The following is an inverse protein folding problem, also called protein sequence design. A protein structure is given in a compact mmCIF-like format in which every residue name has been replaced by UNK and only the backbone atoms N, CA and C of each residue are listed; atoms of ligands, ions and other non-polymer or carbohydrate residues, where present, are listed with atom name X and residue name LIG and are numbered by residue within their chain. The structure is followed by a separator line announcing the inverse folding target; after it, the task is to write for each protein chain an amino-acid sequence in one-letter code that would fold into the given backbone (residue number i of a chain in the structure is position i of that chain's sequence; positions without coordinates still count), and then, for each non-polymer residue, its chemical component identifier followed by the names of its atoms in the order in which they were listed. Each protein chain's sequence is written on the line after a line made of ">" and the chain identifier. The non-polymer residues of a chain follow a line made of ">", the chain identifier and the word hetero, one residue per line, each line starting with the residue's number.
data_IF_855414868194
#
_entry.id   IF_855414868194
#
_cell.length_a   1.000
_cell.length_b   1.000
_cell.length_c   1.000
_cell.angle_alpha   90.00
_cell.angle_beta   90.00
_cell.angle_gamma   90.00
#
_symmetry.space_group_name_H-M   'P 1'
#
loop_
_entity.id
_entity.type
_entity.pdbx_description
1 polymer ?
#
# COMPACT_ATOMS: atom_id res chain seq x y z
N UNK A 1 -12.40 -17.91 -62.85
CA UNK A 1 -11.19 -16.96 -63.48
C UNK A 1 -10.47 -16.34 -63.16
N UNK A 2 -9.33 -16.32 -62.91
CA UNK A 2 -7.97 -16.07 -63.37
C UNK A 2 -7.50 -14.32 -62.89
N UNK A 3 -6.54 -14.40 -62.20
CA UNK A 3 -5.08 -14.98 -62.39
C UNK A 3 -4.52 -13.88 -60.75
N UNK A 4 -4.32 -14.61 -59.89
CA UNK A 4 -2.71 -15.01 -59.72
C UNK A 4 -1.39 -14.12 -60.56
N UNK A 5 -0.23 -13.17 -59.64
CA UNK A 5 0.73 -13.19 -60.15
C UNK A 5 1.59 -12.56 -58.72
N UNK A 6 3.01 -13.73 -58.10
CA UNK A 6 3.79 -13.94 -58.01
C UNK A 6 5.13 -12.88 -58.06
N UNK A 7 5.75 -12.36 -57.59
CA UNK A 7 7.05 -11.89 -58.04
C UNK A 7 7.99 -11.85 -56.39
N UNK A 8 8.44 -12.20 -55.63
CA UNK A 8 9.97 -13.03 -55.32
C UNK A 8 11.36 -12.28 -55.70
N UNK A 9 11.98 -12.07 -54.78
CA UNK A 9 13.26 -12.35 -54.32
C UNK A 9 14.01 -10.93 -54.95
N UNK A 10 15.21 -10.75 -53.62
CA UNK A 10 16.41 -11.03 -53.36
C UNK A 10 17.47 -10.39 -52.35
N UNK A 11 18.09 -11.33 -51.76
CA UNK A 11 18.89 -11.51 -51.03
C UNK A 11 20.25 -10.79 -51.72
N UNK A 12 20.82 -10.10 -50.62
CA UNK A 12 22.69 -9.97 -50.19
C UNK A 12 22.87 -9.33 -49.36
N UNK A 13 23.92 -10.83 -48.76
CA UNK A 13 24.86 -10.31 -47.77
C UNK A 13 25.84 -10.02 -48.03
N UNK A 14 26.47 -9.31 -47.43
CA UNK A 14 28.19 -8.96 -47.51
C UNK A 14 28.54 -8.23 -46.54
N UNK A 15 29.55 -9.71 -45.76
CA UNK A 15 30.47 -9.74 -44.46
C UNK A 15 31.61 -8.98 -45.05
N UNK A 16 32.50 -8.48 -44.37
CA UNK A 16 33.90 -8.26 -44.05
C UNK A 16 34.60 -7.54 -42.71
N UNK A 17 35.22 -8.58 -42.01
CA UNK A 17 35.80 -8.42 -40.63
C UNK A 17 37.21 -7.85 -41.20
N UNK A 18 37.82 -7.01 -40.62
CA UNK A 18 39.36 -7.22 -39.97
C UNK A 18 39.74 -6.57 -38.32
N UNK A 19 40.61 -7.13 -38.15
CA UNK A 19 41.03 -6.73 -36.70
C UNK A 19 42.45 -5.90 -37.25
N UNK A 20 43.13 -5.66 -35.67
CA UNK A 20 43.88 -5.09 -35.23
C UNK A 20 44.60 -4.16 -35.53
N UNK A 21 44.75 -3.98 -33.69
CA UNK A 21 45.69 -3.97 -32.75
C UNK A 21 47.23 -2.46 -32.87
N UNK A 22 47.31 -1.94 -31.94
CA UNK A 22 48.30 -1.04 -31.91
C UNK A 22 48.48 -0.68 -30.42
N UNK A 23 49.60 -1.17 -29.12
CA UNK A 23 50.40 -0.40 -28.56
C UNK A 23 50.96 0.99 -28.11
N UNK A 24 51.13 1.64 -27.49
CA UNK A 24 51.88 2.21 -26.75
C UNK A 24 51.93 3.48 -25.50
N UNK A 25 51.87 3.27 -24.57
CA UNK A 25 52.84 3.30 -24.21
C UNK A 25 53.44 4.94 -23.53
N UNK A 26 53.31 5.29 -21.80
CA UNK A 26 54.07 5.81 -21.25
C UNK A 26 53.82 7.38 -21.07
N UNK A 27 53.61 7.98 -20.12
CA UNK A 27 54.75 8.84 -19.42
C UNK A 27 53.83 9.55 -18.58
N UNK A 28 54.42 9.31 -17.04
CA UNK A 28 54.20 10.25 -15.87
C UNK A 28 55.61 11.32 -16.34
N UNK A 29 55.02 12.36 -15.53
CA UNK A 29 56.47 12.71 -14.25
C UNK A 29 55.42 13.38 -12.87
N UNK A 30 55.53 13.27 -12.03
CA UNK A 30 56.10 13.23 -10.39
C UNK A 30 56.71 14.46 -10.60
N UNK A 31 56.74 15.45 -9.89
CA UNK A 31 56.95 15.68 -8.19
C UNK A 31 57.64 17.05 -7.26
N UNK A 32 57.37 17.22 -6.61
CA UNK A 32 58.15 17.56 -5.95
C UNK A 32 57.78 18.60 -4.44
N UNK A 33 57.24 17.77 -3.45
CA UNK A 33 57.93 18.04 -2.48
C UNK A 33 58.19 19.12 -1.40
N UNK A 34 57.78 19.29 -0.20
CA UNK A 34 58.81 19.84 1.29
C UNK A 34 58.26 19.44 1.90
N UNK A 35 58.01 18.92 3.13
CA UNK A 35 58.85 18.85 4.63
C UNK A 35 59.20 19.72 5.33
N UNK A 36 58.59 19.99 6.48
CA UNK A 36 58.78 19.13 7.79
C UNK A 36 59.02 19.90 8.59
N UNK A 37 58.48 19.12 9.86
CA UNK A 37 59.55 18.77 10.80
C UNK A 37 59.06 18.58 12.41
N UNK A 38 59.03 17.78 12.83
CA UNK A 38 59.58 17.12 14.13
C UNK A 38 59.06 17.92 15.35
N UNK A 39 58.34 17.26 16.54
CA UNK A 39 59.34 16.21 17.33
C UNK A 39 58.93 16.01 18.73
N UNK A 40 58.70 14.76 18.80
CA UNK A 40 59.19 14.12 20.43
C UNK A 40 58.56 14.50 21.68
N UNK A 41 58.18 13.08 22.52
CA UNK A 41 58.26 11.85 22.88
C UNK A 41 57.92 11.71 24.51
N UNK A 42 57.66 10.91 24.85
CA UNK A 42 58.39 9.73 25.81
C UNK A 42 57.41 9.83 26.69
N UNK A 43 57.15 8.65 27.35
CA UNK A 43 57.43 7.53 27.55
C UNK A 43 56.16 6.77 28.59
N UNK A 44 56.39 5.75 28.40
CA UNK A 44 57.08 4.46 29.04
C UNK A 44 56.18 3.84 30.47
N UNK A 45 55.03 2.74 29.96
CA UNK A 45 54.88 1.17 30.57
C UNK A 45 54.97 1.28 32.09
N UNK A 46 54.38 0.67 33.06
CA UNK A 46 54.27 -0.91 32.79
C UNK A 46 53.33 -1.58 33.45
N UNK A 47 52.73 -2.72 32.68
CA UNK A 47 52.17 -3.88 33.28
C UNK A 47 51.73 -4.56 34.48
N UNK A 48 50.97 -5.10 34.32
CA UNK A 48 50.51 -6.85 34.61
C UNK A 48 49.75 -7.15 35.68
N UNK A 49 49.07 -8.34 35.37
CA UNK A 49 48.73 -9.48 35.90
C UNK A 49 48.37 -9.67 37.05
N UNK A 50 47.20 -9.95 37.04
CA UNK A 50 46.71 -11.73 37.42
C UNK A 50 46.09 -11.94 38.86
N UNK A 51 44.97 -12.91 39.02
CA UNK A 51 44.62 -14.04 39.28
C UNK A 51 44.12 -14.06 40.92
N UNK A 52 43.37 -14.60 41.21
CA UNK A 52 42.48 -15.54 40.98
C UNK A 52 41.59 -16.00 42.46
N UNK A 53 40.72 -16.95 42.26
CA UNK A 53 39.52 -17.64 42.94
C UNK A 53 39.06 -17.30 44.46
N UNK A 54 37.84 -17.58 44.52
CA UNK A 54 37.57 -18.63 45.11
C UNK A 54 36.28 -18.53 45.91
N UNK A 55 35.27 -19.00 45.82
CA UNK A 55 34.07 -20.28 46.19
C UNK A 55 33.77 -19.83 47.95
N UNK A 56 32.14 -19.99 48.17
CA UNK A 56 31.73 -20.58 48.65
C UNK A 56 31.15 -19.76 50.35
N UNK A 57 30.00 -19.41 50.61
CA UNK A 57 29.20 -20.14 51.40
C UNK A 57 27.39 -20.19 51.43
N UNK A 58 26.58 -20.84 51.72
CA UNK A 58 25.46 -20.72 51.47
C UNK A 58 24.90 -20.39 53.13
N UNK A 59 23.89 -19.82 53.49
CA UNK A 59 22.80 -19.79 54.45
C UNK A 59 21.58 -19.37 54.28
N UNK A 60 20.60 -20.10 54.28
CA UNK A 60 18.81 -20.62 53.73
C UNK A 60 18.53 -19.89 55.27
N UNK A 61 17.38 -18.78 55.18
CA UNK A 61 16.37 -19.10 56.24
C UNK A 61 15.27 -18.75 55.34
N UNK A 62 14.02 -18.70 55.59
CA UNK A 62 12.94 -19.41 55.59
C UNK A 62 11.62 -18.15 55.31
N UNK A 63 10.62 -17.77 54.67
CA UNK A 63 9.25 -17.38 55.09
C UNK A 63 8.96 -16.17 55.27
N UNK A 64 7.59 -15.97 54.70
CA UNK A 64 6.51 -15.48 54.80
C UNK A 64 5.79 -14.93 53.48
N UNK A 65 4.90 -15.47 53.10
CA UNK A 65 4.08 -14.73 52.03
C UNK A 65 3.31 -13.70 52.18
N UNK A 66 3.16 -13.14 50.64
CA UNK A 66 2.05 -12.31 50.51
C UNK A 66 2.05 -12.00 48.77
N UNK A 67 0.70 -12.52 48.25
CA UNK A 67 0.55 -12.30 47.34
C UNK A 67 0.05 -11.10 46.63
N UNK A 68 0.79 -11.11 45.57
CA UNK A 68 0.16 -9.83 44.73
C UNK A 68 0.64 -9.85 43.73
N UNK A 69 -0.84 -10.11 42.83
CA UNK A 69 -0.77 -10.56 41.68
C UNK A 69 -0.16 -9.98 40.76
N UNK A 70 1.15 -10.02 39.90
CA UNK A 70 1.73 -9.76 38.60
C UNK A 70 0.84 -10.46 37.24
N UNK A 71 0.17 -9.85 36.70
CA UNK A 71 -0.22 -10.30 35.40
C UNK A 71 1.18 -10.17 34.57
N UNK A 72 0.63 -11.34 34.38
CA UNK A 72 2.02 -12.06 33.20
C UNK A 72 1.82 -11.46 31.95
N UNK A 73 2.92 -10.86 31.30
CA UNK A 73 2.81 -9.87 29.86
C UNK A 73 3.26 -11.44 28.96
N UNK A 74 1.93 -11.49 28.35
CA UNK A 74 1.94 -12.45 27.47
C UNK A 74 2.52 -11.80 26.23
N UNK A 75 3.92 -12.07 25.59
CA UNK A 75 4.49 -11.80 24.57
C UNK A 75 3.60 -12.82 23.58
N UNK A 76 2.61 -11.71 22.58
CA UNK A 76 2.11 -11.97 21.59
C UNK A 76 3.45 -13.02 20.61
N UNK A 77 3.34 -14.11 20.40
CA UNK A 77 3.93 -14.54 19.07
C UNK A 77 3.12 -14.45 17.92
N UNK A 78 3.36 -14.15 16.75
CA UNK A 78 3.63 -13.63 15.60
C UNK A 78 2.16 -14.58 15.52
N UNK A 79 1.37 -14.88 15.32
CA UNK A 79 0.86 -15.66 14.71
C UNK A 79 0.27 -15.24 13.06
N UNK A 80 0.48 -16.16 12.03
CA UNK A 80 0.25 -15.90 11.03
C UNK A 80 -1.09 -15.10 10.80
N UNK A 81 -1.16 -13.76 10.27
CA UNK A 81 -2.64 -13.75 10.24
C UNK A 81 -3.95 -13.91 9.75
N UNK A 82 -4.71 -15.03 10.61
CA UNK A 82 -5.83 -16.10 10.16
C UNK A 82 -6.56 -15.35 9.10
N UNK A 83 -6.23 -15.80 7.55
CA UNK A 83 -6.98 -15.04 6.63
C UNK A 83 -8.78 -15.39 6.67
N UNK A 84 -9.64 -14.26 7.03
CA UNK A 84 -10.97 -13.98 6.65
C UNK A 84 -11.44 -14.86 4.94
N UNK A 85 -12.31 -15.80 5.16
CA UNK A 85 -12.65 -16.88 3.83
C UNK A 85 -14.12 -16.57 4.08
N UNK A 86 -15.07 -16.45 2.84
CA UNK A 86 -16.41 -16.36 3.20
C UNK A 86 -16.64 -17.06 1.56
N UNK A 87 -17.82 -17.82 1.38
CA UNK A 87 -17.96 -18.94 1.04
C UNK A 87 -17.10 -20.53 -0.21
N UNK A 88 -17.37 -21.23 0.42
CA UNK A 88 -17.02 -22.08 -0.46
C UNK A 88 -16.28 -21.72 -2.01
N UNK A 89 -14.70 -21.66 -1.95
CA UNK A 89 -14.03 -21.64 -3.32
C UNK A 89 -14.34 -23.07 -4.20
N UNK A 90 -14.71 -22.61 -5.41
CA UNK A 90 -14.69 -23.56 -6.29
C UNK A 90 -14.55 -22.95 -8.05
N UNK A 91 -14.38 -23.19 -9.04
CA UNK A 91 -14.67 -23.25 -10.35
C UNK A 91 -15.96 -22.62 -10.83
N UNK A 92 -16.98 -23.22 -9.79
CA UNK A 92 -18.34 -22.09 -10.89
C UNK A 92 -18.27 -21.33 -9.53
N UNK A 93 -18.06 -20.69 -9.07
CA UNK A 93 -18.04 -19.48 -8.35
C UNK A 93 -16.94 -18.20 -8.55
N UNK A 94 -16.88 -16.99 -8.33
CA UNK A 94 -16.00 -15.67 -8.43
C UNK A 94 -15.43 -15.72 -7.53
N UNK A 95 -14.02 -16.35 -7.09
CA UNK A 95 -13.08 -15.94 -6.27
C UNK A 95 -12.85 -14.32 -5.68
N UNK A 96 -13.10 -13.71 -5.14
CA UNK A 96 -12.21 -12.47 -5.03
C UNK A 96 -11.60 -12.23 -3.60
N UNK A 97 -10.67 -11.64 -4.01
CA UNK A 97 -9.90 -11.04 -2.88
C UNK A 97 -9.90 -9.78 -2.76
N UNK A 98 -9.78 -9.31 -1.25
CA UNK A 98 -9.99 -7.96 -0.96
C UNK A 98 -8.89 -7.41 0.01
N UNK A 99 -8.61 -6.12 -0.06
CA UNK A 99 -7.59 -6.05 1.34
C UNK A 99 -8.58 -5.43 2.86
N UNK A 100 -8.25 -5.64 3.79
CA UNK A 100 -8.48 -5.20 5.11
C UNK A 100 -8.43 -4.08 4.84
N UNK A 101 -9.72 -3.07 5.13
CA UNK A 101 -9.78 -1.34 5.25
C UNK A 101 -10.68 -1.08 4.26
N UNK A 102 -10.81 -0.28 3.68
CA UNK A 102 -11.70 0.94 3.17
C UNK A 102 -11.91 -0.15 1.75
N UNK A 103 -11.34 -0.61 0.85
CA UNK A 103 -11.75 -1.54 0.03
C UNK A 103 -12.46 -2.70 0.29
N UNK A 104 -12.72 -3.19 1.40
CA UNK A 104 -13.76 -4.24 1.87
C UNK A 104 -14.20 -4.22 2.32
N UNK A 105 -14.54 -2.77 2.86
CA UNK A 105 -16.06 -1.98 3.40
C UNK A 105 -16.96 -1.86 2.72
N UNK A 106 -17.11 -2.01 1.09
CA UNK A 106 -18.07 -1.94 0.61
C UNK A 106 -18.69 -3.07 -0.04
N UNK A 107 -17.99 -4.07 0.05
CA UNK A 107 -18.17 -5.45 -0.16
C UNK A 107 -18.74 -5.95 1.49
N UNK A 108 -18.97 -5.73 2.08
CA UNK A 108 -19.15 -6.48 3.42
C UNK A 108 -20.97 -6.97 3.57
N UNK A 109 -21.70 -5.80 3.03
CA UNK A 109 -22.54 -6.29 2.82
C UNK A 109 -23.12 -7.81 1.93
N UNK A 110 -22.82 -7.62 0.23
CA UNK A 110 -22.03 -8.35 -0.46
C UNK A 110 -21.64 -9.65 0.42
N UNK A 111 -20.72 -9.78 1.19
CA UNK A 111 -19.90 -10.87 2.11
C UNK A 111 -20.81 -11.97 3.12
N UNK A 112 -22.61 -10.54 3.95
CA UNK A 112 -23.40 -11.14 4.46
C UNK A 112 -24.18 -11.88 4.10
N UNK A 113 -24.63 -11.52 2.74
CA UNK A 113 -25.56 -12.38 1.69
C UNK A 113 -24.90 -13.20 1.52
N UNK A 114 -23.82 -13.52 0.91
CA UNK A 114 -23.41 -15.17 0.56
C UNK A 114 -23.14 -16.14 1.71
N UNK A 115 -22.58 -15.45 3.00
CA UNK A 115 -22.47 -16.13 4.33
C UNK A 115 -24.01 -16.55 5.05
N UNK A 116 -24.75 -15.73 4.53
CA UNK A 116 -26.34 -16.18 4.88
C UNK A 116 -26.74 -17.57 3.46
N UNK A 117 -26.35 -17.58 2.97
CA UNK A 117 -26.62 -18.30 1.73
C UNK A 117 -28.02 -17.34 0.75
N UNK A 118 -28.03 -15.81 1.26
CA UNK A 118 -29.24 -15.09 0.71
C UNK A 118 -28.54 -15.02 -1.30
N UNK A 119 -27.23 -14.85 -1.42
CA UNK A 119 -26.46 -14.87 -2.31
C UNK A 119 -25.72 -15.94 -2.57
N UNK A 120 -25.55 -16.35 -3.57
CA UNK A 120 -24.40 -17.53 -4.39
C UNK A 120 -23.67 -16.96 -5.66
N UNK A 121 -22.69 -17.69 -5.75
CA UNK A 121 -21.81 -17.80 -7.01
C UNK A 121 -20.56 -16.47 -6.81
N UNK A 122 -20.80 -16.27 -5.28
CA UNK A 122 -19.15 -15.93 -5.04
C UNK A 122 -18.39 -16.46 -3.92
N UNK A 123 -16.86 -16.55 -3.71
CA UNK A 123 -16.13 -16.37 -2.51
C UNK A 123 -15.09 -15.74 -2.28
N UNK A 124 -15.21 -15.14 -1.26
CA UNK A 124 -14.24 -14.06 -0.49
C UNK A 124 -13.30 -14.46 -0.17
N UNK A 125 -12.05 -13.51 0.01
CA UNK A 125 -10.86 -14.06 0.97
C UNK A 125 -10.75 -12.36 1.27
N UNK A 126 -9.95 -12.15 2.25
CA UNK A 126 -9.68 -10.75 2.60
C UNK A 126 -8.06 -11.26 3.50
N UNK A 127 -7.53 -10.36 2.84
CA UNK A 127 -5.48 -10.43 3.18
C UNK A 127 -5.56 -8.85 3.64
N UNK A 128 -4.24 -8.72 4.75
CA UNK A 128 -3.56 -7.87 5.15
C UNK A 128 -2.58 -6.79 4.27
N UNK A 129 -1.75 -7.87 3.18
CA UNK A 129 -0.91 -7.48 2.04
C UNK A 129 -1.36 -7.12 0.63
N UNK A 130 -0.79 -6.25 0.24
CA UNK A 130 -1.47 -6.25 -1.43
C UNK A 130 -1.08 -7.09 -2.07
N UNK A 131 0.53 -7.44 -1.90
CA UNK A 131 1.64 -8.27 -2.64
C UNK A 131 0.64 -10.09 -2.42
N UNK A 132 0.23 -10.14 -1.57
CA UNK A 132 -0.64 -11.57 -1.07
C UNK A 132 -1.79 -11.55 -2.26
N UNK A 133 -2.52 -10.50 -2.14
CA UNK A 133 -3.85 -10.73 -3.38
C UNK A 133 -3.64 -10.37 -4.71
N UNK A 134 -2.49 -9.99 -5.24
CA UNK A 134 -1.58 -9.62 -6.20
C UNK A 134 -1.08 -10.96 -6.59
N UNK A 135 -0.44 -11.49 -5.60
CA UNK A 135 0.45 -13.33 -5.97
C UNK A 135 -1.20 -14.24 -6.32
N UNK A 136 -1.69 -14.23 -5.82
CA UNK A 136 -2.91 -15.37 -5.81
C UNK A 136 -3.81 -14.86 -7.49
N UNK A 137 -4.02 -13.62 -7.50
CA UNK A 137 -4.38 -13.59 -8.72
C UNK A 137 -3.82 -13.50 -9.57
N UNK A 138 -2.43 -13.25 -9.79
CA UNK A 138 -1.45 -13.39 -10.89
C UNK A 138 -1.20 -15.18 -11.12
N UNK A 139 -1.96 -15.86 -10.04
CA UNK A 139 -1.18 -17.26 -10.20
C UNK A 139 -3.04 -17.84 -10.64
N UNK A 140 -4.22 -16.99 -10.51
CA UNK A 140 -5.37 -17.63 -11.22
C UNK A 140 -6.03 -18.61 -9.82
N UNK A 141 -5.38 -18.32 -8.44
CA UNK A 141 -6.26 -18.61 -7.40
C UNK A 141 -7.56 -17.63 -7.10
N UNK A 142 -7.28 -16.32 -7.39
CA UNK A 142 -8.30 -15.05 -7.60
C UNK A 142 -8.91 -15.06 -8.98
N UNK A 143 -10.24 -14.85 -9.05
CA UNK A 143 -10.43 -14.05 -10.26
C UNK A 143 -10.88 -13.00 -10.60
N UNK A 144 -11.28 -12.18 -9.14
CA UNK A 144 -11.14 -10.71 -8.89
C UNK A 144 -10.31 -10.15 -7.67
N UNK A 145 -9.67 -9.14 -7.92
CA UNK A 145 -9.09 -8.49 -6.74
C UNK A 145 -9.27 -7.18 -6.39
N UNK A 146 -9.35 -6.39 -5.22
CA UNK A 146 -9.48 -5.19 -4.75
C UNK A 146 -8.30 -4.72 -4.36
N UNK A 147 -7.71 -3.98 -5.20
CA UNK A 147 -6.04 -3.63 -4.99
C UNK A 147 -5.67 -1.84 -5.04
N UNK A 148 -4.54 -1.26 -4.05
CA UNK A 148 -4.25 -0.26 -4.79
C UNK A 148 -4.20 0.31 -5.96
N UNK A 149 -4.85 1.41 -6.85
CA UNK A 149 -5.00 1.71 -7.94
C UNK A 149 -3.65 1.54 -8.37
N UNK A 150 -2.21 1.53 -8.03
CA UNK A 150 -0.93 1.95 -9.09
C UNK A 150 -0.83 0.28 -9.05
N UNK A 151 -0.80 -0.59 -7.74
CA UNK A 151 -0.68 -1.79 -7.63
C UNK A 151 -1.57 -2.55 -9.24
N UNK A 152 -2.68 -1.89 -8.98
CA UNK A 152 -3.53 -2.76 -10.10
C UNK A 152 -2.98 -2.15 -12.15
N UNK A 153 -1.97 -1.03 -11.99
CA UNK A 153 -1.49 -1.17 -12.94
C UNK A 153 -0.50 -1.81 -13.16
N UNK A 154 0.47 -1.96 -11.82
CA UNK A 154 1.76 -2.45 -11.95
C UNK A 154 1.43 -4.23 -12.42
N UNK A 155 0.13 -4.90 -11.83
CA UNK A 155 -0.60 -5.80 -12.13
C UNK A 155 -0.86 -6.15 -13.65
N UNK A 156 -1.54 -5.28 -14.25
CA UNK A 156 -1.60 -5.30 -15.39
C UNK A 156 -0.16 -5.18 -16.40
N UNK A 157 0.56 -4.24 -16.31
CA UNK A 157 2.07 -5.01 -16.80
C UNK A 157 2.84 -5.58 -16.72
N UNK A 158 3.00 -6.81 -15.56
CA UNK A 158 3.39 -7.63 -14.93
C UNK A 158 2.76 -9.11 -15.70
N UNK A 159 1.32 -8.83 -15.94
CA UNK A 159 0.43 -10.00 -16.12
C UNK A 159 0.29 -9.70 -17.82
N UNK A 160 0.93 -9.07 -18.49
CA UNK A 160 1.06 -8.71 -20.28
C UNK A 160 -0.63 -8.42 -20.56
N UNK A 161 -1.06 -7.34 -19.77
CA UNK A 161 -1.98 -7.17 -20.02
C UNK A 161 -3.26 -8.50 -19.45
N UNK A 162 -2.71 -9.00 -18.68
CA UNK A 162 -4.06 -10.39 -17.89
C UNK A 162 -5.08 -9.66 -17.71
N UNK A 163 -5.09 -8.32 -17.00
CA UNK A 163 -6.22 -8.37 -15.97
C UNK A 163 -6.47 -6.87 -16.03
N UNK A 164 -7.98 -6.75 -15.97
CA UNK A 164 -8.56 -5.08 -16.21
C UNK A 164 -9.16 -4.63 -15.28
N UNK A 165 -9.59 -3.30 -15.20
CA UNK A 165 -10.03 -2.62 -14.06
C UNK A 165 -11.65 -2.63 -14.55
N UNK A 166 -12.04 -2.90 -13.11
CA UNK A 166 -13.89 -2.98 -13.80
C UNK A 166 -14.47 -2.23 -12.84
N UNK A 167 -14.21 -1.30 -11.56
CA UNK A 167 -14.53 -0.44 -10.78
C UNK A 167 -13.52 0.30 -10.18
N UNK A 168 -13.74 1.42 -9.49
CA UNK A 168 -12.95 2.13 -8.64
C UNK A 168 -13.67 2.00 -7.28
N UNK A 169 -13.32 0.96 -6.42
CA UNK A 169 -13.94 0.89 -5.37
C UNK A 169 -14.02 2.01 -3.76
N UNK A 170 -12.66 2.81 -3.93
CA UNK A 170 -12.56 3.89 -3.01
C UNK A 170 -11.56 4.69 -3.55
N UNK A 171 -12.36 5.96 -3.18
CA UNK A 171 -11.46 7.27 -3.11
C UNK A 171 -10.15 7.80 -2.28
N UNK A 172 -9.62 9.00 -1.85
CA UNK A 172 -8.90 9.33 -1.28
C UNK A 172 -8.90 9.53 0.25
N UNK A 173 -8.20 8.48 0.74
CA UNK A 173 -8.64 8.12 2.55
C UNK A 173 -7.46 8.75 3.14
N UNK A 174 -6.21 9.32 2.81
CA UNK A 174 -5.61 9.83 3.52
C UNK A 174 -5.52 11.47 4.27
N UNK A 175 -5.21 11.09 5.18
CA UNK A 175 -5.20 12.45 6.10
C UNK A 175 -3.90 12.77 6.92
N UNK A 176 -3.22 13.92 7.18
CA UNK A 176 -2.73 14.38 8.11
C UNK A 176 -3.20 14.29 9.77
N UNK A 177 -2.36 13.96 10.37
CA UNK A 177 -3.36 14.06 11.89
C UNK A 177 -2.36 14.26 12.91
N UNK A 178 -2.27 14.92 13.59
CA UNK A 178 -1.19 15.99 14.45
C UNK A 178 -1.94 16.63 15.80
N UNK A 179 -1.21 16.80 16.76
CA UNK A 179 -2.09 17.65 17.81
C UNK A 179 -1.26 18.95 17.52
N UNK A 180 -0.41 20.04 16.61
CA UNK A 180 0.16 20.61 16.48
C UNK A 180 -1.20 21.84 15.36
N UNK A 181 -1.16 22.71 16.46
CA UNK A 181 -1.91 23.67 15.65
C UNK A 181 -1.86 24.28 14.83
N UNK A 182 -0.43 24.03 14.21
CA UNK A 182 -0.08 25.11 12.98
C UNK A 182 0.70 24.68 11.74
N UNK A 183 -0.20 23.10 11.94
CA UNK A 183 0.13 22.40 10.42
C UNK A 183 -1.74 22.11 10.35
N UNK A 184 -1.58 22.78 8.77
CA UNK A 184 -2.75 23.35 8.62
C UNK A 184 -3.35 22.33 6.89
N UNK A 185 -1.73 22.71 6.15
CA UNK A 185 -1.74 22.05 5.06
C UNK A 185 -0.69 21.42 4.52
N UNK A 186 0.03 21.08 3.46
CA UNK A 186 1.04 20.50 2.81
C UNK A 186 2.19 21.00 2.76
N UNK A 187 1.94 22.60 2.62
CA UNK A 187 2.85 23.88 2.75
C UNK A 187 3.78 23.92 4.58
N UNK A 188 3.04 23.64 5.01
CA UNK A 188 3.47 23.37 6.52
C UNK A 188 4.59 22.34 7.38
N UNK A 189 4.24 21.47 6.39
CA UNK A 189 4.98 20.24 6.54
C UNK A 189 6.69 20.50 6.45
N UNK A 190 7.01 21.99 5.68
CA UNK A 190 8.20 22.42 5.41
C UNK A 190 9.06 22.23 6.80
N UNK A 191 10.53 21.48 6.89
CA UNK A 191 11.35 21.16 7.75
C UNK A 191 10.55 19.88 8.93
N UNK A 192 10.04 19.53 8.48
CA UNK A 192 8.90 18.62 9.61
C UNK A 192 9.26 17.05 9.54
N UNK A 193 9.45 16.12 10.42
CA UNK A 193 8.89 14.91 10.37
C UNK A 193 8.20 14.43 9.96
N UNK A 194 7.74 13.43 9.65
CA UNK A 194 6.05 13.40 9.02
C UNK A 194 6.16 11.64 9.02
N UNK A 195 5.28 11.18 9.74
CA UNK A 195 5.34 9.89 9.92
C UNK A 195 4.07 8.74 8.85
N UNK A 196 4.48 7.84 7.94
CA UNK A 196 3.43 7.72 7.27
C UNK A 196 4.12 5.68 7.03
N UNK A 197 2.68 5.63 6.06
CA UNK A 197 2.80 4.22 6.06
C UNK A 197 2.81 3.95 4.55
N UNK A 198 3.28 2.38 3.84
CA UNK A 198 3.14 2.10 2.54
C UNK A 198 4.13 2.84 1.67
N UNK A 199 5.32 2.42 2.36
CA UNK A 199 6.64 2.74 1.45
C UNK A 199 6.47 1.72 0.16
N UNK A 200 6.68 2.68 -1.31
CA UNK A 200 6.64 2.05 -2.71
C UNK A 200 5.12 1.66 -2.75
N UNK A 201 3.77 2.52 -2.27
CA UNK A 201 2.56 2.31 -2.64
C UNK A 201 1.81 3.50 -2.18
N UNK A 202 1.02 3.92 -3.29
CA UNK A 202 -0.13 5.09 -3.10
C UNK A 202 0.48 6.16 -2.68
N UNK A 203 0.53 5.46 -1.10
CA UNK A 203 0.48 7.32 0.07
C UNK A 203 1.95 7.62 -0.05
N UNK A 204 3.06 6.91 -0.27
CA UNK A 204 4.00 7.44 -0.66
C UNK A 204 3.97 8.38 -1.44
N UNK A 205 3.99 7.57 -3.09
CA UNK A 205 3.67 8.43 -4.54
C UNK A 205 2.71 10.24 -4.22
N UNK A 206 1.66 9.83 -3.44
CA UNK A 206 0.18 10.48 -2.94
C UNK A 206 1.28 11.80 -2.40
N UNK A 207 1.71 11.57 -1.16
CA UNK A 207 2.46 12.51 -0.12
C UNK A 207 3.89 13.12 -0.97
N UNK A 208 4.69 12.51 -1.66
CA UNK A 208 5.85 13.19 -2.62
C UNK A 208 5.56 14.10 -3.29
N UNK A 209 4.28 13.84 -4.39
CA UNK A 209 3.91 14.23 -5.24
C UNK A 209 3.04 16.07 -4.56
N UNK A 210 2.92 15.41 -3.75
CA UNK A 210 1.86 17.12 -3.46
C UNK A 210 2.77 17.87 -2.18
N UNK A 211 3.60 17.24 -2.09
CA UNK A 211 4.81 17.61 -1.57
C UNK A 211 6.22 18.68 -2.40
N UNK A 212 5.95 17.99 -3.80
CA UNK A 212 6.86 18.72 -4.55
C UNK A 212 6.04 20.15 -5.47
N UNK A 213 4.53 19.52 -5.32
CA UNK A 213 3.27 20.65 -6.28
C UNK A 213 3.65 21.91 -5.05
N UNK A 214 3.69 21.90 -3.73
CA UNK A 214 4.01 22.68 -2.95
C UNK A 214 4.95 23.21 -2.21
N UNK A 215 6.15 22.91 -3.11
CA UNK A 215 7.34 23.65 -2.69
C UNK A 215 8.40 23.21 -1.72
N UNK A 216 8.09 21.80 -1.64
CA UNK A 216 8.02 21.77 -0.10
C UNK A 216 9.45 20.33 0.18
N UNK A 217 10.60 21.13 -0.13
CA UNK A 217 11.57 19.89 -0.31
C UNK A 217 12.93 19.46 0.65
N UNK A 218 12.24 19.96 1.95
CA UNK A 218 13.00 19.81 3.06
C UNK A 218 11.94 18.84 4.23
N UNK A 219 11.16 18.17 3.77
CA UNK A 219 9.91 17.67 4.91
C UNK A 219 10.86 16.15 4.73
N UNK A 220 11.07 15.40 6.03
CA UNK A 220 11.68 14.03 6.81
C UNK A 220 10.60 13.18 6.52
N UNK A 221 10.19 12.72 5.59
CA UNK A 221 8.75 10.95 5.63
C UNK A 221 9.86 10.28 6.03
N UNK A 222 9.57 9.56 7.24
CA UNK A 222 9.46 8.40 7.57
C UNK A 222 8.37 7.14 7.96
N UNK A 223 8.71 6.21 6.84
CA UNK A 223 7.63 4.71 6.83
C UNK A 223 7.97 3.78 7.92
N UNK A 224 6.79 3.63 8.79
CA UNK A 224 6.85 3.15 9.38
C UNK A 224 5.89 1.76 8.80
N UNK A 225 6.12 0.28 9.56
CA UNK A 225 5.58 -1.18 8.63
C UNK A 225 4.22 -1.26 8.94
N UNK A 226 3.67 -0.28 9.74
CA UNK A 226 2.21 -0.82 10.34
C UNK A 226 1.39 0.72 10.81
N UNK A 227 0.30 1.17 10.77
CA UNK A 227 -0.33 2.43 11.09
C UNK A 227 -0.45 2.03 12.88
N UNK A 228 -0.77 0.94 13.15
CA UNK A 228 -0.60 0.69 14.80
C UNK A 228 0.37 1.06 15.71
N UNK A 229 1.87 1.09 14.88
CA UNK A 229 3.21 1.53 15.44
C UNK A 229 3.17 2.99 15.31
N UNK A 230 2.21 3.73 14.27
CA UNK A 230 2.30 5.13 14.24
C UNK A 230 1.36 5.79 15.81
N UNK A 231 0.25 5.12 15.27
CA UNK A 231 -0.52 5.16 16.58
C UNK A 231 -0.20 5.14 17.93
N UNK A 232 0.63 4.39 18.16
CA UNK A 232 1.10 4.39 19.46
C UNK A 232 2.62 5.30 19.52
N UNK A 233 2.82 6.03 19.01
CA UNK A 233 4.04 6.97 18.47
C UNK A 233 3.47 8.41 18.73
N UNK A 234 2.12 8.57 18.59
CA UNK A 234 1.25 9.96 18.29
C UNK A 234 0.56 9.69 19.89
N UNK A 235 0.28 8.82 20.73
CA UNK A 235 -0.29 8.86 21.83
C UNK A 235 0.98 9.10 22.61
N UNK A 236 2.05 8.54 22.31
CA UNK A 236 3.56 9.23 23.62
C UNK A 236 3.66 10.81 23.42
N UNK A 237 3.55 11.14 21.78
CA UNK A 237 3.86 12.33 21.90
C UNK A 237 2.70 13.22 20.30
N UNK A 238 1.56 14.16 21.03
CA UNK A 238 0.50 13.88 20.23
C UNK A 238 0.99 15.11 19.23
N UNK A 239 2.25 16.16 19.47
CA UNK A 239 2.81 16.56 18.43
C UNK A 239 3.24 16.68 17.47
N UNK A 240 3.59 14.70 16.85
CA UNK A 240 4.24 14.14 16.02
C UNK A 240 3.35 14.47 15.12
N UNK A 241 3.38 14.86 13.64
CA UNK A 241 2.75 14.67 12.02
C UNK A 241 2.91 13.60 11.94
N UNK A 242 1.70 12.80 11.73
CA UNK A 242 1.55 12.00 10.63
C UNK A 242 0.44 11.54 9.45
N UNK A 243 0.57 10.82 8.44
CA UNK A 243 -0.36 10.35 7.00
C UNK A 243 -0.87 9.38 7.30
N UNK A 244 -2.08 9.01 7.81
CA UNK A 244 -2.78 8.23 8.46
C UNK A 244 -3.84 7.86 7.30
N UNK A 245 -3.93 6.35 6.81
CA UNK A 245 -5.42 6.45 6.26
C UNK A 245 -6.29 5.95 7.01
N UNK A 246 -8.05 6.57 6.80
CA UNK A 246 -8.98 5.93 7.36
C UNK A 246 -9.40 4.22 7.48
N UNK A 247 -9.61 3.84 7.87
CA UNK A 247 -10.03 3.76 9.72
C UNK A 247 -9.14 4.42 10.76
N UNK A 248 -8.00 4.83 10.44
CA UNK A 248 -6.95 4.56 11.48
C UNK A 248 -7.17 5.65 11.92
N UNK A 249 -7.50 6.88 10.96
CA UNK A 249 -7.64 8.50 11.46
C UNK A 249 -8.72 8.09 12.59
N UNK A 250 -9.83 7.62 12.19
CA UNK A 250 -10.93 7.90 13.25
C UNK A 250 -10.31 6.79 14.61
N UNK A 251 -9.42 6.14 14.30
CA UNK A 251 -9.40 5.21 15.26
C UNK A 251 -8.64 5.72 16.58
N UNK A 252 -7.12 6.55 16.18
CA UNK A 252 -6.20 7.61 16.99
C UNK A 252 -6.98 8.50 17.56
N UNK A 253 -7.70 9.35 16.54
CA UNK A 253 -8.43 10.94 17.46
C UNK A 253 -9.38 10.48 18.21
N UNK A 254 -10.07 9.38 18.47
CA UNK A 254 -11.49 8.16 19.56
C UNK A 254 -10.85 8.16 20.83
N UNK A 255 -9.20 7.80 20.43
CA UNK A 255 -8.76 7.06 21.91
C UNK A 255 -7.43 8.42 22.04
N UNK A 256 -7.61 9.72 21.34
CA UNK A 256 -6.85 10.67 21.86
C UNK A 256 -7.29 12.09 21.70
N UNK A 257 -7.96 12.66 22.59
CA UNK A 257 -8.54 13.97 22.16
C UNK A 257 -7.51 15.48 21.66
N UNK A 258 -6.28 14.94 21.96
CA UNK A 258 -4.71 16.00 21.64
C UNK A 258 -4.81 16.14 20.17
N UNK A 259 -5.45 14.85 19.45
CA UNK A 259 -5.14 14.74 18.19
C UNK A 259 -6.28 15.14 17.49
N UNK A 260 -5.60 15.94 16.34
CA UNK A 260 -7.37 16.15 15.17
C UNK A 260 -6.36 15.77 13.64
N UNK A 261 -7.67 15.38 13.01
CA UNK A 261 -7.36 15.71 11.08
C UNK A 261 -6.98 17.38 10.97
N UNK A 262 -5.65 17.78 10.56
CA UNK A 262 -5.22 18.54 10.20
C UNK A 262 -5.72 19.16 8.74
N UNK A 263 -5.78 18.06 7.78
CA UNK A 263 -6.31 18.23 6.54
C UNK A 263 -6.31 17.31 5.70
N UNK A 264 -7.17 17.38 4.75
CA UNK A 264 -6.97 15.47 4.01
C UNK A 264 -6.08 16.13 2.54
N UNK A 265 -5.10 14.95 2.74
CA UNK A 265 -4.75 14.87 1.07
C UNK A 265 -6.01 15.07 -0.21
N UNK A 266 -6.92 14.60 -0.21
CA UNK A 266 -7.87 14.77 -1.10
C UNK A 266 -8.33 15.91 -1.70
N UNK A 267 -8.34 16.95 -0.25
CA UNK A 267 -8.30 18.34 -0.65
C UNK A 267 -7.10 18.97 -1.10
N UNK A 268 -6.08 18.71 -0.78
CA UNK A 268 -4.53 18.80 -1.58
C UNK A 268 -4.79 18.61 -2.73
N UNK A 269 -5.07 17.18 -3.18
CA UNK A 269 -4.69 17.05 -4.35
C UNK A 269 -5.53 17.94 -5.60
N UNK A 270 -6.68 17.87 -4.88
CA UNK A 270 -7.74 18.70 -5.42
C UNK A 270 -7.32 20.01 -6.22
N UNK A 271 -6.86 20.87 -5.22
CA UNK A 271 -5.81 22.11 -5.19
C UNK A 271 -4.82 21.93 -6.11
N UNK A 272 -3.88 21.06 -6.09
CA UNK A 272 -3.04 21.12 -6.85
C UNK A 272 -3.57 20.45 -8.78
N UNK A 273 -4.31 19.30 -8.22
CA UNK A 273 -4.49 18.56 -9.61
C UNK A 273 -5.91 18.28 -9.88
N UNK A 274 -7.05 19.52 -10.29
CA UNK A 274 -8.30 19.76 -10.37
C UNK A 274 -8.91 19.13 -11.16
N UNK A 275 -8.26 18.45 -12.43
CA UNK A 275 -8.98 17.85 -13.72
C UNK A 275 -8.81 16.26 -12.75
N UNK A 276 -8.18 16.02 -11.85
CA UNK A 276 -7.83 14.23 -11.31
C UNK A 276 -8.18 14.11 -10.06
N UNK A 277 -8.84 12.58 -9.93
CA UNK A 277 -9.09 12.53 -8.53
C UNK A 277 -8.00 11.59 -7.64
N UNK A 278 -7.97 11.94 -6.56
CA UNK A 278 -7.29 11.30 -5.88
C UNK A 278 -7.78 9.87 -5.66
N UNK A 279 -7.14 8.77 -6.11
CA UNK A 279 -7.94 7.34 -5.72
C UNK A 279 -7.07 6.41 -4.80
N UNK A 280 -7.73 5.51 -4.35
CA UNK A 280 -6.93 4.77 -3.16
C UNK A 280 -7.55 3.14 -3.36
N UNK A 281 -8.39 2.72 -4.21
CA UNK A 281 -8.50 1.45 -4.59
C UNK A 281 -9.52 1.44 -5.79
N UNK A 282 -8.90 -0.13 -6.75
CA UNK A 282 -9.58 -0.16 -7.94
C UNK A 282 -9.87 -2.13 -7.63
N UNK A 283 -11.27 -2.41 -8.34
CA UNK A 283 -11.25 -3.88 -8.52
C UNK A 283 -10.51 -4.39 -9.73
N UNK A 284 -9.88 -5.46 -9.92
CA UNK A 284 -9.37 -5.58 -10.92
C UNK A 284 -10.21 -7.00 -11.17
N UNK A 285 -10.27 -7.71 -12.64
CA UNK A 285 -10.85 -9.12 -12.88
C UNK A 285 -9.64 -9.64 -14.08
N UNK A 286 -9.38 -10.74 -14.03
CA UNK A 286 -8.36 -11.67 -14.70
C UNK A 286 -8.93 -12.05 -16.08
N UNK A 287 -8.60 -11.11 -16.49
CA UNK A 287 -9.21 -10.99 -18.70
C UNK A 287 -9.70 -12.45 -18.71
N UNK A 288 -8.62 -13.45 -19.05
CA UNK A 288 -9.55 -15.08 -18.89
C UNK A 288 -11.22 -14.83 -18.27
N UNK A 289 -11.07 -14.48 -16.92
CA UNK A 289 -12.31 -14.45 -16.69
C UNK A 289 -13.22 -14.05 -17.66
N UNK A 290 -13.23 -12.53 -17.79
CA UNK A 290 -14.11 -11.74 -18.73
C UNK A 290 -14.05 -12.72 -19.87
N UNK A 291 -13.30 -12.95 -20.86
CA UNK A 291 -13.76 -13.97 -21.67
C UNK A 291 -14.39 -15.12 -21.87
N UNK A 292 -14.43 -15.67 -20.33
CA UNK A 292 -15.52 -17.04 -20.69
C UNK A 292 -16.63 -16.51 -19.12
N UNK A 293 -16.76 -15.41 -18.91
CA UNK A 293 -17.60 -15.21 -17.58
C UNK A 293 -18.42 -13.57 -17.23
N UNK A 294 -18.29 -13.16 -18.69
CA UNK A 294 -18.49 -11.71 -18.55
C UNK A 294 -19.82 -11.25 -17.55
N UNK A 295 -20.78 -12.10 -18.30
CA UNK A 295 -21.82 -11.62 -17.61
C UNK A 295 -22.06 -11.99 -16.27
N UNK A 296 -21.33 -12.99 -15.69
CA UNK A 296 -21.10 -13.17 -13.62
C UNK A 296 -19.72 -11.61 -13.36
N UNK A 297 -18.85 -11.27 -14.16
CA UNK A 297 -18.46 -10.04 -13.64
C UNK A 297 -19.28 -9.20 -13.84
N UNK A 298 -20.08 -8.64 -14.79
CA UNK A 298 -21.49 -7.85 -14.83
C UNK A 298 -21.98 -7.52 -13.40
N UNK A 299 -22.49 -9.20 -13.12
CA UNK A 299 -23.24 -9.13 -11.86
C UNK A 299 -22.77 -8.84 -10.97
N UNK A 300 -21.48 -9.40 -10.42
CA UNK A 300 -20.37 -8.38 -9.45
C UNK A 300 -20.29 -7.25 -9.53
N UNK A 301 -19.98 -6.16 -10.64
CA UNK A 301 -20.13 -4.88 -10.40
C UNK A 301 -21.55 -4.39 -10.18
N UNK A 302 -22.38 -4.42 -10.33
CA UNK A 302 -24.27 -4.51 -10.01
C UNK A 302 -24.64 -4.69 -8.48
N UNK A 303 -23.43 -6.23 -7.96
CA UNK A 303 -23.96 -6.42 -6.63
C UNK A 303 -22.67 -5.78 -5.51
N UNK A 304 -21.35 -5.33 -6.30
CA UNK A 304 -20.71 -4.51 -5.56
C UNK A 304 -21.12 -3.30 -5.40
N UNK A 305 -21.88 -2.89 -6.37
CA UNK A 305 -22.58 -1.57 -6.37
C UNK A 305 -23.31 -1.63 -4.77
N UNK A 306 -24.61 -2.56 -5.38
CA UNK A 306 -25.41 -2.41 -4.44
C UNK A 306 -25.11 -2.47 -2.42
N UNK A 307 -24.43 -2.96 -2.68
CA UNK A 307 -23.09 -3.17 -1.06
C UNK A 307 -22.83 -2.56 -0.93
N UNK A 308 -21.96 -1.31 -1.76
CA UNK A 308 -21.99 0.05 -1.18
C UNK A 308 -22.71 0.98 -1.29
N UNK A 309 -23.90 0.87 -2.09
CA UNK A 309 -25.01 1.52 -1.68
C UNK A 309 -25.37 1.42 -0.23
N UNK A 310 -25.67 0.23 0.13
CA UNK A 310 -26.11 0.14 1.27
C UNK A 310 -25.05 0.53 2.62
N UNK A 311 -24.01 0.31 2.21
CA UNK A 311 -22.89 0.71 3.23
C UNK A 311 -23.09 2.39 3.53
N UNK A 312 -23.42 3.28 2.46
CA UNK A 312 -23.53 4.10 2.69
C UNK A 312 -25.15 5.16 3.39
N UNK A 313 -25.87 3.88 2.97
CA UNK A 313 -27.81 4.20 3.46
C UNK A 313 -28.24 3.66 5.32
N UNK A 314 -27.28 2.46 5.39
CA UNK A 314 -27.46 1.66 6.44
C UNK A 314 -26.09 1.69 7.12
N UNK A 315 -25.37 2.55 7.36
CA UNK A 315 -24.00 2.87 8.41
C UNK A 315 -23.86 2.08 9.45
N UNK A 316 -25.51 1.93 10.25
CA UNK A 316 -25.17 1.22 11.71
C UNK A 316 -25.58 -0.46 11.36
N UNK A 317 -26.09 -1.02 10.37
CA UNK A 317 -25.62 -2.38 9.90
C UNK A 317 -24.25 -2.91 9.67
N UNK A 318 -24.26 -2.00 8.52
CA UNK A 318 -22.80 -1.82 8.22
C UNK A 318 -21.63 -2.04 8.70
N UNK A 319 -21.83 -1.35 10.08
CA UNK A 319 -20.57 -0.97 11.04
C UNK A 319 -20.63 -1.74 11.99
N UNK A 320 -21.53 -2.86 11.78
CA UNK A 320 -21.85 -4.44 12.30
C UNK A 320 -21.39 -5.33 11.77
N UNK A 321 -21.48 -5.17 10.50
CA UNK A 321 -20.48 -6.39 10.12
C UNK A 321 -19.47 -6.19 9.66
N UNK A 322 -18.31 -5.04 9.46
CA UNK A 322 -17.45 -4.24 9.70
C UNK A 322 -16.72 -5.19 10.97
N UNK A 323 -17.21 -4.58 11.91
CA UNK A 323 -16.75 -5.01 13.49
C UNK A 323 -16.94 -6.62 12.96
N UNK A 324 -17.71 -7.66 13.15
CA UNK A 324 -17.80 -8.69 12.43
C UNK A 324 -17.13 -9.50 11.90
N UNK A 325 -16.34 -8.87 10.47
CA UNK A 325 -14.97 -9.15 9.73
C UNK A 325 -13.68 -9.14 10.12
N UNK A 326 -13.85 -8.31 11.51
CA UNK A 326 -12.61 -8.05 11.96
C UNK A 326 -11.81 -6.55 11.17
N UNK A 327 -12.38 -6.19 10.26
CA UNK A 327 -12.04 -4.75 9.81
C UNK A 327 -11.73 -4.01 10.39
N UNK A 328 -12.42 -3.02 11.54
CA UNK A 328 -12.37 -2.75 12.73
C UNK A 328 -12.95 -3.28 13.90
N UNK A 329 -12.20 -3.34 14.81
CA UNK A 329 -12.36 -4.10 16.50
C UNK A 329 -13.95 -3.66 16.67
N UNK A 330 -14.53 -2.55 16.75
CA UNK A 330 -15.73 -2.24 17.48
C UNK A 330 -16.76 -1.10 16.65
N UNK A 331 -17.79 -1.69 16.23
CA UNK A 331 -18.94 -1.14 15.63
C UNK A 331 -19.06 0.55 15.75
N UNK A 332 -18.99 0.81 16.80
CA UNK A 332 -19.56 2.29 16.95
C UNK A 332 -18.01 3.13 16.90
N UNK A 333 -16.62 2.74 16.24
CA UNK A 333 -15.80 3.41 15.35
C UNK A 333 -15.82 2.81 14.47
N UNK A 334 -16.19 2.11 13.60
CA UNK A 334 -16.37 1.26 12.62
C UNK A 334 -17.58 2.79 11.80
N UNK A 335 -18.43 2.55 12.60
CA UNK A 335 -19.96 3.59 12.44
C UNK A 335 -19.43 5.64 12.04
N UNK A 336 -18.27 5.74 12.91
CA UNK A 336 -17.82 6.91 12.97
C UNK A 336 -17.09 6.79 11.73
N UNK A 337 -15.94 5.56 11.17
CA UNK A 337 -15.19 5.66 10.41
C UNK A 337 -15.52 5.83 9.14
N UNK A 338 -17.07 5.01 8.71
CA UNK A 338 -17.49 4.87 7.45
C UNK A 338 -17.61 5.82 6.48
N UNK A 339 -18.31 6.95 7.03
CA UNK A 339 -18.73 8.55 6.41
C UNK A 339 -17.38 8.91 6.30
N UNK A 340 -16.31 8.28 6.54
CA UNK A 340 -15.11 8.88 5.93
C UNK A 340 -14.23 8.41 5.41
N UNK A 341 -14.48 7.11 4.41
CA UNK A 341 -14.08 5.85 4.18
C UNK A 341 -13.90 6.02 2.45
N UNK A 342 -15.03 6.97 2.13
CA UNK A 342 -14.95 6.94 0.43
C UNK A 342 -14.87 6.09 0.14
N UNK A 343 -16.25 5.11 0.57
CA UNK A 343 -16.33 3.84 -0.35
C UNK A 343 -17.30 3.96 -1.62
N UNK A 344 -16.88 3.79 -2.56
CA UNK A 344 -17.17 3.33 -3.93
C UNK A 344 -18.05 2.84 -4.80
N UNK A 345 -18.93 2.70 -5.71
CA UNK A 345 -18.48 1.56 -6.59
C UNK A 345 -18.65 2.46 -8.51
N UNK A 346 -17.43 3.06 -8.58
CA UNK A 346 -17.71 3.98 -9.91
C UNK A 346 -17.21 2.74 -10.64
N UNK A 347 -17.97 2.85 -12.25
CA UNK A 347 -17.34 1.75 -13.01
C UNK A 347 -18.10 2.38 -14.74
N UNK A 348 -17.25 1.59 -15.66
CA UNK A 348 -17.90 2.63 -17.20
C UNK A 348 -16.84 3.32 -17.11
N UNK A 349 -17.46 4.32 -18.18
CA UNK A 349 -16.49 5.72 -18.50
C UNK A 349 -15.91 6.38 -17.76
N UNK A 350 -16.85 7.03 -16.33
CA UNK A 350 -15.71 7.29 -15.52
C UNK A 350 -15.05 6.77 -14.69
N UNK A 351 -15.14 6.26 -14.47
CA UNK A 351 -13.73 4.87 -13.75
C UNK A 351 -12.96 5.13 -14.56
N UNK A 352 -12.77 4.80 -16.12
CA UNK A 352 -11.93 5.37 -16.88
C UNK A 352 -11.65 6.59 -17.18
N UNK A 353 -12.25 7.20 -17.18
CA UNK A 353 -11.62 8.80 -16.92
C UNK A 353 -10.91 9.26 -15.88
N UNK A 354 -11.39 8.99 -14.10
CA UNK A 354 -10.87 9.36 -13.14
C UNK A 354 -9.61 8.39 -12.97
N UNK A 355 -9.80 7.18 -12.91
CA UNK A 355 -8.33 6.20 -13.17
C UNK A 355 -7.24 6.48 -13.60
N UNK A 356 -7.63 6.67 -14.75
CA UNK A 356 -6.41 7.17 -16.39
C UNK A 356 -5.78 8.51 -15.66
N UNK A 357 -6.70 9.49 -15.61
CA UNK A 357 -6.07 10.59 -15.04
C UNK A 357 -5.38 10.56 -13.46
N UNK A 358 -5.60 10.14 -13.08
CA UNK A 358 -4.90 9.67 -11.46
C UNK A 358 -3.48 8.73 -12.04
N UNK A 359 -3.98 7.72 -12.58
CA UNK A 359 -2.27 6.73 -13.40
C UNK A 359 -1.37 7.80 -14.21
N UNK A 360 -1.56 8.64 -14.74
CA UNK A 360 -0.80 9.57 -15.64
C UNK A 360 -0.54 10.28 -14.56
N UNK A 361 -0.61 11.62 -13.20
CA UNK A 361 -0.35 11.74 -12.36
C UNK A 361 1.10 10.98 -11.76
N UNK A 362 0.40 9.72 -11.28
CA UNK A 362 1.92 9.18 -10.85
C UNK A 362 2.96 8.92 -11.87
N UNK A 363 2.21 8.34 -12.93
CA UNK A 363 3.18 8.47 -13.91
C UNK A 363 4.01 9.15 -14.02
N UNK A 364 3.87 11.03 -14.09
CA UNK A 364 4.77 11.57 -14.74
C UNK A 364 5.43 12.15 -13.30
N UNK A 365 5.43 11.86 -11.89
CA UNK A 365 5.86 11.66 -11.15
C UNK A 365 6.77 10.94 -10.77
N UNK A 366 6.73 9.52 -11.33
CA UNK A 366 7.54 8.39 -11.34
C UNK A 366 7.04 7.56 -11.41
N UNK A 367 7.65 6.97 -12.92
CA UNK A 367 6.81 5.99 -13.93
C UNK A 367 7.05 4.69 -13.56
N UNK A 368 8.07 4.11 -12.24
CA UNK A 368 7.85 3.06 -11.68
C UNK A 368 6.31 2.64 -10.70
N UNK A 369 6.21 3.84 -10.30
CA UNK A 369 4.74 3.90 -9.56
C UNK A 369 3.89 2.98 -10.04
N UNK A 370 3.24 3.09 -11.59
CA UNK A 370 2.34 2.21 -12.29
C UNK A 370 2.93 0.96 -12.98
N UNK A 371 4.66 0.75 -12.94
CA UNK A 371 4.99 -0.56 -13.21
C UNK A 371 5.74 0.07 -14.87
N UNK A 372 6.43 0.95 -14.72
CA UNK A 372 7.13 1.59 -15.85
C UNK A 372 6.41 2.07 -17.37
N UNK A 373 5.47 1.53 -17.38
CA UNK A 373 4.89 2.21 -18.68
C UNK A 373 2.75 2.50 -18.03
N UNK A 374 1.91 3.29 -18.58
CA UNK A 374 1.28 3.56 -18.71
C UNK A 374 -0.42 2.81 -19.41
N UNK A 375 -0.70 1.90 -18.06
CA UNK A 375 -2.30 1.09 -18.81
C UNK A 375 -2.70 1.69 -20.58
N UNK A 376 -2.81 0.67 -21.00
CA UNK A 376 -3.54 0.81 -22.24
C UNK A 376 -4.88 0.87 -22.22
N UNK A 377 -6.09 1.15 -23.56
CA UNK A 377 -7.11 1.33 -23.37
C UNK A 377 -7.89 0.02 -22.95
N UNK A 378 -7.27 -1.18 -23.22
CA UNK A 378 -7.76 -2.56 -23.10
C UNK A 378 -7.76 -2.89 -20.82
N UNK A 379 -6.81 -1.83 -20.38
CA UNK A 379 -6.89 -2.28 -18.97
C UNK A 379 -8.49 -1.89 -18.57
N UNK A 380 -9.27 -0.86 -19.21
CA UNK A 380 -10.27 -0.51 -18.56
C UNK A 380 -11.10 -0.78 -19.19
N UNK A 381 -12.24 -2.13 -18.34
CA UNK A 381 -13.06 -2.77 -19.13
C UNK A 381 -14.81 -1.98 -19.00
N UNK A 382 -15.10 -1.81 -20.45
CA UNK A 382 -16.92 -0.96 -20.36
C UNK A 382 -17.81 -1.87 -20.40
N UNK A 383 -18.41 -2.09 -19.72
CA UNK A 383 -19.76 -2.98 -19.97
C UNK A 383 -20.61 -2.53 -21.33
N UNK A 384 -20.74 -3.47 -21.97
CA UNK A 384 -21.47 -3.45 -23.24
C UNK A 384 -22.65 -3.21 -23.26
#
# INVERSE_FOLDING_TARGET
>A
MKKMKYWSRMLAAVLAASMLAGCGASTTPQATTSAATEANADGQETSAAAEETTAAETEKVTETAAETTAAAEKTEETTAAEVLTIGEASDDVLRVGSLKGPTTMGLVNLMSEVESGAKSGYSFEMQSQPDVIMSELVAGKLDIALLPANVAAVAYNKTKHGVSAIDINTLGVLYCVTGDENIKSVKDLAGKTVLSTGQGASPEYVLNYLLEKNGVTDCDVQFKSEATEIAALLKQDPAQIAILPQPFVTVVTAQNDQLKVAFSLTDEWKSVSPDSKLLTGVTVVRNEVLENRAAEVDQFIADHQASTEKAATDVDATAELVAKYGIIAKAPVAKKALPNCNIVAIAGDEMKTDLAGYLQVLFDANPKSVGGTMPEDDFYYIQK
#
